data_IF_669406856836
#
_entry.id   IF_669406856836
#
_cell.length_a   1.000
_cell.length_b   1.000
_cell.length_c   1.000
_cell.angle_alpha   90.00
_cell.angle_beta   90.00
_cell.angle_gamma   90.00
#
_symmetry.space_group_name_H-M   'P 1'
#
loop_
_entity.id
_entity.type
_entity.pdbx_description
1 polymer ?
#
# COMPACT_ATOMS: atom_id res chain seq x y z
N UNK A 1 17.05 18.76 -2.27
CA UNK A 1 16.23 18.50 -1.08
C UNK A 1 15.20 17.10 -1.22
N UNK A 2 15.42 16.51 -0.44
CA UNK A 2 13.91 15.27 -0.39
C UNK A 2 12.57 16.18 -0.31
N UNK A 3 11.51 16.64 -1.46
CA UNK A 3 10.77 17.07 -1.36
C UNK A 3 9.68 16.41 -0.79
N UNK A 4 10.01 15.24 0.56
CA UNK A 4 9.20 14.59 1.74
C UNK A 4 10.14 14.52 2.82
N UNK A 5 9.42 15.08 3.64
CA UNK A 5 10.36 14.91 4.89
C UNK A 5 10.41 13.02 5.25
N UNK A 6 9.38 12.70 4.74
CA UNK A 6 9.32 11.16 4.62
C UNK A 6 8.51 10.60 3.34
N UNK A 7 8.90 9.42 3.28
CA UNK A 7 8.15 8.56 1.69
C UNK A 7 7.10 7.75 2.75
N UNK A 8 7.52 6.91 3.27
CA UNK A 8 6.33 5.64 3.54
C UNK A 8 6.79 5.25 5.38
N UNK A 9 6.42 4.43 6.29
CA UNK A 9 6.98 3.61 7.34
C UNK A 9 6.00 2.93 7.48
N UNK A 10 6.36 1.63 8.18
CA UNK A 10 5.81 0.67 8.51
C UNK A 10 6.03 0.50 10.31
N UNK A 11 4.89 0.49 11.18
CA UNK A 11 4.96 0.44 12.55
C UNK A 11 4.82 -0.53 13.05
N UNK A 12 5.36 -1.04 14.03
CA UNK A 12 4.59 -2.42 15.08
C UNK A 12 4.61 -3.47 14.36
N UNK A 13 5.14 -3.85 13.30
CA UNK A 13 4.56 -5.04 12.70
C UNK A 13 4.74 -6.12 14.11
N UNK A 14 3.96 -6.87 14.66
CA UNK A 14 4.07 -7.56 15.18
C UNK A 14 3.43 -8.98 14.46
N UNK A 15 3.99 -10.13 14.73
CA UNK A 15 3.59 -11.86 14.21
C UNK A 15 2.69 -12.81 15.13
N UNK A 16 1.92 -12.45 15.94
CA UNK A 16 1.92 -12.48 16.69
C UNK A 16 0.33 -13.37 16.44
N UNK A 17 -0.28 -14.37 16.22
CA UNK A 17 -1.37 -15.19 16.36
C UNK A 17 -2.05 -14.74 17.23
N UNK A 18 -3.38 -13.91 17.32
CA UNK A 18 -4.48 -13.80 17.86
C UNK A 18 -5.45 -12.68 17.26
N UNK A 19 -6.29 -12.25 17.93
CA UNK A 19 -7.82 -11.26 17.64
C UNK A 19 -7.57 -10.36 17.34
N UNK A 20 -6.77 -9.90 16.03
CA UNK A 20 -6.76 -8.22 16.00
C UNK A 20 -4.81 -7.97 15.83
N UNK A 21 -4.10 -8.74 15.83
CA UNK A 21 -2.62 -8.51 15.84
C UNK A 21 -1.44 -9.51 15.11
N UNK A 22 -1.89 -10.04 14.10
CA UNK A 22 -1.00 -9.83 13.20
C UNK A 22 -0.24 -8.37 12.28
N UNK A 23 -0.44 -7.28 12.83
CA UNK A 23 -0.79 -5.81 12.35
C UNK A 23 0.32 -4.86 12.66
N UNK A 24 0.43 -4.05 11.60
CA UNK A 24 1.20 -3.24 11.63
C UNK A 24 0.34 -1.95 11.05
N UNK A 25 0.70 -0.69 11.37
CA UNK A 25 0.29 0.48 10.98
C UNK A 25 1.27 0.82 9.84
N UNK A 26 0.71 1.39 8.21
CA UNK A 26 1.54 1.60 7.14
C UNK A 26 1.17 3.20 7.28
N UNK A 27 2.42 4.18 7.01
CA UNK A 27 1.82 5.67 6.95
C UNK A 27 2.80 5.69 5.73
N UNK A 28 2.36 7.01 5.27
CA UNK A 28 2.68 7.53 3.61
C UNK A 28 2.68 9.13 3.96
N UNK A 29 3.50 9.94 3.57
CA UNK A 29 3.09 11.30 3.45
C UNK A 29 2.07 11.69 2.56
N UNK A 30 1.44 12.28 3.27
CA UNK A 30 0.30 12.97 2.59
C UNK A 30 0.40 13.81 1.39
N UNK A 31 1.87 14.04 1.11
CA UNK A 31 2.28 15.56 0.44
C UNK A 31 2.18 13.94 -1.35
N UNK A 32 3.41 12.68 -0.68
CA UNK A 32 3.69 12.01 -1.74
C UNK A 32 2.44 11.38 -2.34
N UNK A 33 1.29 10.72 -1.75
CA UNK A 33 0.28 10.59 -1.95
C UNK A 33 -0.85 11.18 -2.93
N UNK A 34 -0.54 12.46 -2.47
CA UNK A 34 -0.65 13.66 -3.44
C UNK A 34 -0.46 14.22 -4.42
N UNK A 35 1.08 13.91 -4.80
CA UNK A 35 1.43 13.72 -5.94
C UNK A 35 1.23 12.39 -6.64
N UNK A 36 1.18 11.27 -6.20
CA UNK A 36 1.21 9.77 -6.82
C UNK A 36 -0.30 9.98 -7.40
N UNK A 37 -1.29 10.47 -6.69
CA UNK A 37 -2.84 10.64 -7.24
C UNK A 37 -2.93 11.54 -8.61
N UNK A 38 -2.01 12.60 -8.89
CA UNK A 38 -2.23 12.98 -10.41
C UNK A 38 -1.20 11.76 -11.35
N UNK A 39 -0.55 11.10 -10.82
CA UNK A 39 0.35 10.47 -11.86
C UNK A 39 -0.79 9.46 -12.46
N UNK A 40 -1.01 9.26 -13.47
CA UNK A 40 -1.52 8.20 -14.23
C UNK A 40 -1.04 7.04 -14.62
N UNK A 41 -1.69 5.78 -14.27
CA UNK A 41 -1.18 4.53 -14.81
C UNK A 41 -1.42 3.58 -15.46
N UNK A 42 -1.22 3.47 -16.87
CA UNK A 42 -1.62 2.33 -17.86
C UNK A 42 -2.02 0.90 -17.00
N UNK A 43 -3.11 0.25 -17.44
CA UNK A 43 -3.45 -1.13 -16.55
C UNK A 43 -1.76 -2.02 -17.02
N UNK A 44 -1.65 -1.96 -17.79
CA UNK A 44 -0.43 -3.16 -17.88
C UNK A 44 0.55 -2.77 -17.56
N UNK A 45 0.95 -1.58 -16.44
CA UNK A 45 1.84 -1.29 -15.76
C UNK A 45 1.72 -2.03 -14.34
N UNK A 46 0.67 -1.62 -13.93
CA UNK A 46 -0.07 -2.23 -13.13
C UNK A 46 -0.08 -3.94 -13.54
N UNK A 47 -0.53 -4.40 -14.15
CA UNK A 47 -0.26 -5.47 -14.48
C UNK A 47 0.81 -6.30 -14.11
N UNK A 48 1.89 -5.68 -14.59
CA UNK A 48 3.42 -5.87 -14.66
C UNK A 48 3.95 -5.63 -13.27
N UNK A 49 3.53 -4.82 -12.05
CA UNK A 49 3.42 -4.70 -10.73
C UNK A 49 3.06 -5.82 -9.94
N UNK A 50 1.62 -6.10 -10.12
CA UNK A 50 0.92 -7.22 -9.63
C UNK A 50 1.83 -8.87 -10.02
N UNK A 51 2.39 -9.16 -11.28
CA UNK A 51 3.17 -9.72 -11.52
C UNK A 51 4.45 -9.89 -11.21
N UNK A 52 5.50 -9.15 -10.56
CA UNK A 52 6.22 -9.09 -9.88
C UNK A 52 6.20 -9.57 -8.43
N UNK A 53 5.10 -8.88 -7.71
CA UNK A 53 4.14 -9.13 -6.34
C UNK A 53 4.35 -10.60 -6.43
N UNK A 54 3.22 -11.19 -7.01
CA UNK A 54 3.08 -12.53 -7.09
C UNK A 54 4.31 -13.41 -7.14
N UNK A 55 5.56 -13.17 -7.79
CA UNK A 55 6.60 -13.88 -8.03
C UNK A 55 7.64 -13.58 -6.67
N UNK A 56 7.39 -12.75 -6.02
CA UNK A 56 8.26 -12.21 -4.30
C UNK A 56 7.33 -13.26 -3.23
N UNK A 57 5.85 -13.12 -3.53
CA UNK A 57 5.15 -14.23 -2.84
C UNK A 57 5.22 -15.62 -3.19
N UNK A 58 5.63 -15.96 -4.31
CA UNK A 58 6.05 -17.55 -4.26
C UNK A 58 7.32 -17.27 -3.84
N UNK A 59 8.39 -16.58 -3.45
CA UNK A 59 9.67 -17.52 -3.08
C UNK A 59 9.73 -17.22 -1.48
N UNK A 60 7.86 -16.74 -0.93
CA UNK A 60 8.03 -17.21 0.66
C UNK A 60 7.99 -18.43 1.21
N UNK A 61 7.47 -19.18 0.03
CA UNK A 61 7.14 -20.60 -0.15
C UNK A 61 6.00 -20.82 1.31
N UNK A 62 5.37 -22.25 0.90
CA UNK A 62 4.76 -22.67 2.16
C UNK A 62 3.07 -22.43 1.83
N UNK A 63 2.72 -22.62 3.20
CA UNK A 63 1.01 -22.09 3.61
C UNK A 63 0.82 -20.63 2.26
N UNK A 64 2.11 -20.24 2.74
CA UNK A 64 1.66 -18.82 1.72
C UNK A 64 1.30 -18.72 0.29
N UNK A 65 2.04 -19.97 -0.06
CA UNK A 65 2.15 -19.73 -1.58
C UNK A 65 0.97 -19.59 -1.87
N UNK A 66 -0.11 -20.55 -1.17
CA UNK A 66 -1.88 -20.65 -1.61
C UNK A 66 -2.98 -19.62 -1.40
N UNK A 67 -2.55 -19.40 -0.05
CA UNK A 67 -3.62 -18.06 0.08
C UNK A 67 -2.88 -16.73 -0.45
N UNK A 68 -1.69 -16.47 -0.72
CA UNK A 68 -1.53 -15.18 -1.45
C UNK A 68 -2.02 -15.09 -3.11
N UNK A 69 -2.42 -16.36 -4.03
CA UNK A 69 -2.82 -15.88 -4.79
C UNK A 69 -3.67 -14.99 -5.58
N UNK A 70 -4.72 -14.58 -4.39
CA UNK A 70 -5.78 -13.30 -4.57
C UNK A 70 -5.01 -12.03 -4.29
N UNK A 71 -3.81 -11.74 -3.47
CA UNK A 71 -3.37 -10.64 -2.89
C UNK A 71 -3.53 -9.41 -4.17
N UNK A 72 -3.84 -8.70 -3.96
CA UNK A 72 -3.81 -6.78 -4.90
C UNK A 72 -4.12 -5.94 -3.92
N UNK A 73 -3.69 -4.54 -4.72
CA UNK A 73 -3.35 -3.50 -4.48
C UNK A 73 -4.60 -2.77 -5.34
N UNK A 74 -5.35 -2.21 -4.05
CA UNK A 74 -6.24 -1.64 -5.34
C UNK A 74 -5.86 -0.28 -4.86
N UNK A 75 -5.71 0.73 -6.62
CA UNK A 75 -5.43 2.13 -7.04
C UNK A 75 -6.65 2.59 -7.43
N UNK A 76 -6.47 4.29 -7.03
CA UNK A 76 -7.24 5.14 -7.10
C UNK A 76 -7.65 5.13 -8.95
N UNK A 77 -8.66 4.89 -9.48
CA UNK A 77 -8.73 5.08 -10.58
C UNK A 77 -7.76 5.71 -11.53
N UNK A 78 -6.95 4.01 -11.93
CA UNK A 78 -5.92 4.45 -12.66
C UNK A 78 -4.58 5.41 -12.76
N UNK A 79 -4.27 5.71 -11.40
CA UNK A 79 -3.36 6.41 -10.64
C UNK A 79 -2.70 5.21 -9.75
N UNK A 80 -1.12 6.02 -9.77
CA UNK A 80 -0.41 5.41 -8.83
C UNK A 80 -0.87 5.33 -7.26
N UNK A 81 -1.70 5.90 -6.87
CA UNK A 81 -2.20 6.10 -5.39
C UNK A 81 -2.87 4.90 -4.90
N UNK A 82 -2.29 4.03 -4.32
CA UNK A 82 -2.79 2.72 -3.33
C UNK A 82 -3.91 3.74 -2.30
N UNK A 83 -4.90 2.87 -2.60
CA UNK A 83 -6.82 3.24 -1.80
C UNK A 83 -6.40 2.03 -1.13
N UNK A 84 -6.01 0.72 -0.61
CA UNK A 84 -6.15 0.04 -0.26
C UNK A 84 -5.26 -1.40 -0.86
N UNK A 85 -5.05 -2.50 0.31
CA UNK A 85 -3.71 -3.65 0.35
C UNK A 85 -4.30 -4.79 0.75
N UNK A 86 -4.63 -5.84 0.20
CA UNK A 86 -5.63 -6.56 0.07
C UNK A 86 -5.17 -7.96 -0.20
N UNK A 87 -4.89 -8.59 1.22
CA UNK A 87 -3.84 -10.28 0.91
C UNK A 87 -5.31 -11.24 0.81
N UNK A 88 -6.26 -11.31 1.37
CA UNK A 88 -7.23 -12.10 0.64
C UNK A 88 -8.67 -11.67 0.47
N UNK A 89 -8.99 -11.63 -0.48
CA UNK A 89 -10.42 -10.98 -0.82
C UNK A 89 -11.48 -11.87 -0.36
N UNK A 90 -11.27 -12.94 -0.21
CA UNK A 90 -12.00 -13.73 0.35
C UNK A 90 -12.54 -14.15 2.26
N UNK A 91 -11.37 -14.20 2.69
CA UNK A 91 -11.04 -14.51 4.04
C UNK A 91 -10.89 -13.40 4.76
N UNK A 92 -10.08 -11.99 4.23
CA UNK A 92 -9.80 -10.95 4.53
C UNK A 92 -8.54 -10.53 4.87
N UNK A 93 -7.91 -9.53 5.47
CA UNK A 93 -6.56 -9.29 5.93
C UNK A 93 -6.16 -7.97 4.71
N UNK A 94 -6.43 -7.34 4.82
CA UNK A 94 -5.91 -5.48 3.96
C UNK A 94 -5.76 -4.44 4.81
N UNK A 95 -4.69 -4.13 4.32
CA UNK A 95 -4.51 -2.41 4.82
C UNK A 95 -5.38 -1.75 4.29
N UNK A 96 -5.92 -0.70 4.99
CA UNK A 96 -7.02 0.40 4.18
C UNK A 96 -6.76 1.88 5.02
N UNK A 97 -6.76 2.65 4.50
CA UNK A 97 -6.71 4.33 4.91
C UNK A 97 -8.57 4.73 5.07
N UNK A 98 -8.42 5.44 6.25
CA UNK A 98 -9.88 5.98 6.47
C UNK A 98 -10.31 7.03 4.91
N UNK A 99 -11.55 6.52 4.90
CA UNK A 99 -12.46 6.87 3.51
C UNK A 99 -12.22 8.52 3.99
N UNK A 100 -12.66 9.54 4.80
CA UNK A 100 -12.85 10.73 4.56
C UNK A 100 -10.97 10.71 4.67
N UNK A 101 -9.96 11.00 4.93
CA UNK A 101 -9.04 11.58 4.82
C UNK A 101 -8.58 11.05 3.68
N UNK A 102 -8.94 9.75 2.89
CA UNK A 102 -8.64 9.19 1.32
C UNK A 102 -9.56 9.94 0.66
N UNK A 103 -10.38 10.41 0.78
CA UNK A 103 -11.29 11.31 0.09
C UNK A 103 -11.58 12.88 -0.17
N UNK A 104 -10.16 13.45 0.84
CA UNK A 104 -9.65 14.66 0.90
C UNK A 104 -8.25 14.85 -0.15
N UNK A 105 -7.67 13.86 -0.27
CA UNK A 105 -6.55 13.65 -1.10
C UNK A 105 -6.58 14.39 -2.97
N UNK A 106 -7.80 14.10 -2.83
CA UNK A 106 -8.60 14.27 -4.26
C UNK A 106 -8.51 15.76 -4.49
N UNK A 107 -8.23 16.60 -3.62
CA UNK A 107 -7.97 17.96 -3.29
C UNK A 107 -6.51 18.37 -3.29
N UNK A 108 -5.96 18.70 -3.98
CA UNK A 108 -5.06 18.88 -3.92
C UNK A 108 -4.05 20.29 -3.18
N UNK A 109 -5.42 21.43 -3.34
CA UNK A 109 -5.11 22.36 -3.03
C UNK A 109 -5.61 22.65 -1.00
N UNK A 110 -5.86 21.41 -0.45
CA UNK A 110 -5.91 21.41 1.05
C UNK A 110 -5.44 20.14 1.67
N UNK A 111 -4.32 19.79 1.12
CA UNK A 111 -3.49 18.60 1.86
C UNK A 111 -3.34 18.81 3.16
N UNK A 112 -3.27 19.93 3.48
CA UNK A 112 -2.90 20.27 5.23
C UNK A 112 -4.00 19.86 5.77
N UNK A 113 -5.51 20.00 5.75
CA UNK A 113 -6.51 19.21 5.68
C UNK A 113 -6.68 17.19 6.57
N UNK A 114 -5.76 16.67 6.23
CA UNK A 114 -5.20 15.68 6.36
C UNK A 114 -4.35 15.30 7.65
N UNK A 115 -3.15 16.52 7.87
CA UNK A 115 -2.26 16.30 8.45
C UNK A 115 -1.05 15.85 7.82
N UNK A 116 0.48 15.44 8.56
CA UNK A 116 1.66 15.44 7.60
C UNK A 116 1.39 14.11 7.01
N UNK A 117 0.35 12.98 7.33
CA UNK A 117 1.03 11.63 7.01
C UNK A 117 -0.43 10.91 7.14
N UNK A 118 -1.29 9.99 5.88
CA UNK A 118 -2.35 8.82 5.67
C UNK A 118 -1.80 7.40 6.52
N UNK A 119 -2.66 7.19 7.32
CA UNK A 119 -2.12 5.76 8.35
C UNK A 119 -3.13 4.90 7.22
N UNK A 120 -2.73 3.67 7.06
CA UNK A 120 -3.53 2.74 6.74
C UNK A 120 -3.46 1.70 8.07
N UNK A 121 -4.64 1.27 8.13
CA UNK A 121 -4.54 0.22 9.25
C UNK A 121 -5.08 -0.92 8.89
N UNK A 122 -4.58 -2.14 9.72
CA UNK A 122 -4.56 -3.30 9.56
C UNK A 122 -6.49 -4.08 9.58
N UNK A 123 -7.21 -4.78 8.54
CA UNK A 123 -8.50 -5.06 9.15
C UNK A 123 -8.47 -6.83 8.63
N UNK A 124 -9.34 -7.01 9.79
CA UNK A 124 -9.18 -9.14 9.29
C UNK A 124 -7.65 -9.70 9.13
N UNK A 125 -6.95 -9.07 9.60
CA UNK A 125 -5.26 -9.20 9.46
C UNK A 125 -5.23 -10.54 10.96
N UNK A 126 -5.61 -11.37 10.54
CA UNK A 126 -5.62 -12.64 11.64
C UNK A 126 -4.22 -13.59 12.09
N UNK A 127 -3.77 -13.34 10.84
CA UNK A 127 -2.87 -14.54 10.47
C UNK A 127 -1.71 -13.78 10.25
N UNK A 128 -0.02 -14.42 11.20
CA UNK A 128 1.17 -14.28 10.20
C UNK A 128 1.27 -14.04 8.69
N UNK A 129 0.78 -15.28 8.25
CA UNK A 129 0.64 -14.93 6.76
C UNK A 129 -0.25 -14.26 5.74
N UNK A 130 -0.81 -13.36 6.41
CA UNK A 130 -1.78 -12.10 5.99
C UNK A 130 -0.96 -11.04 6.06
N UNK A 131 0.26 -10.67 7.47
CA UNK A 131 0.54 -9.83 7.84
C UNK A 131 1.48 -9.50 6.95
N UNK A 132 2.34 -10.76 6.58
CA UNK A 132 3.74 -10.62 5.24
C UNK A 132 3.39 -10.36 3.78
N UNK A 133 1.82 -11.29 3.73
CA UNK A 133 1.22 -10.37 2.32
C UNK A 133 0.76 -9.05 1.87
N UNK A 134 0.99 -8.29 3.12
CA UNK A 134 0.45 -6.87 3.31
C UNK A 134 2.06 -6.44 3.13
N UNK A 135 2.87 -7.18 4.03
CA UNK A 135 4.34 -6.03 4.16
C UNK A 135 4.72 -5.92 2.80
N UNK A 136 4.50 -7.71 1.58
CA UNK A 136 4.99 -7.66 0.32
C UNK A 136 4.80 -6.27 -0.50
N UNK A 137 2.71 -6.22 -0.32
CA UNK A 137 2.60 -5.89 -1.56
C UNK A 137 2.79 -4.16 -1.29
N UNK A 138 3.06 -3.74 0.11
CA UNK A 138 3.31 -2.06 0.86
C UNK A 138 4.86 -2.12 -0.10
N UNK A 139 5.46 -2.95 0.17
CA UNK A 139 6.91 -2.80 0.08
C UNK A 139 7.27 -2.81 -1.74
N UNK A 140 6.51 -3.75 -2.41
CA UNK A 140 6.48 -3.34 -3.75
C UNK A 140 5.82 -2.26 -4.47
N UNK A 141 5.05 -2.00 -3.89
CA UNK A 141 4.22 -0.62 -4.12
C UNK A 141 5.09 0.68 -4.14
N UNK A 142 5.55 0.82 -2.68
CA UNK A 142 6.69 1.71 -2.84
C UNK A 142 7.71 2.05 -3.37
N UNK A 143 8.56 0.95 -3.33
CA UNK A 143 9.78 0.45 -4.71
C UNK A 143 9.29 1.48 -5.80
N UNK A 144 7.80 0.94 -6.68
CA UNK A 144 7.33 1.48 -7.76
C UNK A 144 6.69 2.79 -7.26
N UNK A 145 6.10 3.05 -6.12
CA UNK A 145 5.97 4.74 -6.46
C UNK A 145 6.90 5.37 -6.31
N UNK A 146 7.86 5.32 -5.34
CA UNK A 146 9.26 5.89 -5.36
C UNK A 146 9.97 6.29 -6.61
N UNK A 147 9.61 5.08 -7.71
CA UNK A 147 10.36 5.36 -9.06
C UNK A 147 9.47 6.51 -9.84
N UNK A 148 8.09 6.41 -9.51
CA UNK A 148 7.24 7.27 -10.35
C UNK A 148 7.62 8.81 -9.76
N UNK A 149 7.11 8.91 -8.65
CA UNK A 149 7.77 10.40 -7.89
C UNK A 149 9.18 10.81 -7.94
N UNK A 150 10.37 10.30 -8.56
CA UNK A 150 11.23 10.65 -9.24
C UNK A 150 11.36 10.95 -10.50
N UNK A 151 10.61 10.29 -10.88
CA UNK A 151 10.08 10.70 -12.77
C UNK A 151 9.88 12.15 -12.99
N UNK A 152 9.01 12.71 -12.09
CA UNK A 152 8.15 13.56 -12.03
C UNK A 152 9.17 14.60 -11.76
N UNK A 153 10.01 14.74 -10.45
CA UNK A 153 10.54 15.45 -10.19
C UNK A 153 12.00 15.90 -11.19
N UNK A 154 11.96 14.99 -12.41
CA UNK A 154 12.95 14.90 -13.16
C UNK A 154 12.62 15.93 -14.65
N UNK A 155 11.51 15.95 -14.37
CA UNK A 155 10.44 16.49 -15.71
C UNK A 155 10.22 18.49 -15.21
#
# INVERSE_FOLDING_TARGET
MDKYRFFYRIDGLDLVPGNKTAGFCFSVSTQALGDLIQIQVPAVEIERLMSAIQRRIERVGGSVREAGQQAQILFVEGTACPRAFIADPLFGGSLGADPEAFGRLQRPDRLDWIGPEVEYTPHNCDTPDQAIFLVVLVQAWAEYARAKLRHLEAA
#
